data_IF_764304352906
#
_entry.id   IF_764304352906
#
_cell.length_a   1.000
_cell.length_b   1.000
_cell.length_c   1.000
_cell.angle_alpha   90.00
_cell.angle_beta   90.00
_cell.angle_gamma   90.00
#
_symmetry.space_group_name_H-M   'P 1'
#
loop_
_entity.id
_entity.type
_entity.pdbx_description
1 polymer ?
#
# COMPACT_ATOMS: atom_id res chain seq x y z
N UNK A 1 18.71 17.26 55.77
CA UNK A 1 19.09 15.21 54.80
C UNK A 1 17.88 15.14 54.11
N UNK A 2 16.89 14.77 54.92
CA UNK A 2 15.81 13.94 54.55
C UNK A 2 14.70 15.21 53.65
N UNK A 3 14.20 16.19 53.96
CA UNK A 3 13.92 16.83 53.47
C UNK A 3 14.49 17.11 51.87
N UNK A 4 15.72 17.33 51.83
CA UNK A 4 16.17 17.08 50.55
C UNK A 4 16.10 15.92 49.48
N UNK A 5 16.63 15.01 50.07
CA UNK A 5 16.33 13.14 49.34
C UNK A 5 14.71 12.87 48.92
N UNK A 6 13.79 13.94 49.93
CA UNK A 6 12.05 13.93 49.30
C UNK A 6 12.08 14.80 48.09
N UNK A 7 13.23 15.46 47.92
CA UNK A 7 12.26 16.57 47.12
C UNK A 7 13.30 16.02 45.51
N UNK A 8 14.67 15.79 45.69
CA UNK A 8 14.56 14.83 44.14
C UNK A 8 13.98 13.68 43.71
N UNK A 9 13.25 12.44 44.81
CA UNK A 9 12.09 11.59 44.75
C UNK A 9 10.77 12.31 43.69
N UNK A 10 10.55 13.28 44.25
CA UNK A 10 9.55 14.73 43.56
C UNK A 10 9.90 14.63 42.49
N UNK A 11 11.08 15.21 41.79
CA UNK A 11 11.45 15.95 40.70
C UNK A 11 11.74 13.97 39.52
N UNK A 12 12.59 13.13 39.99
CA UNK A 12 12.55 12.20 39.59
C UNK A 12 10.83 11.54 39.13
N UNK A 13 10.17 11.62 40.30
CA UNK A 13 8.74 11.17 39.65
C UNK A 13 7.80 12.42 38.69
N UNK A 14 8.04 13.62 38.78
CA UNK A 14 7.57 14.37 37.84
C UNK A 14 8.50 13.97 36.58
N UNK A 15 10.04 13.88 36.67
CA UNK A 15 10.97 13.49 34.98
C UNK A 15 9.66 12.53 35.00
N UNK A 16 9.51 11.27 35.39
CA UNK A 16 9.18 10.11 34.59
C UNK A 16 8.21 10.61 34.25
N UNK A 17 6.77 11.02 34.91
CA UNK A 17 5.81 11.19 34.34
C UNK A 17 5.41 12.66 33.53
N UNK A 18 6.23 12.91 33.29
CA UNK A 18 6.56 14.43 31.92
C UNK A 18 7.04 13.61 30.69
N UNK A 19 8.25 12.37 30.93
CA UNK A 19 8.79 11.69 29.85
C UNK A 19 7.27 10.42 29.11
N UNK A 20 6.10 10.24 29.94
CA UNK A 20 5.38 9.30 29.67
C UNK A 20 3.93 10.29 29.04
N UNK A 21 4.15 11.32 28.90
CA UNK A 21 3.30 11.82 27.73
C UNK A 21 3.18 11.65 26.58
N UNK A 22 2.54 10.62 25.85
CA UNK A 22 1.79 10.52 24.48
C UNK A 22 2.85 9.70 23.26
N UNK A 23 3.78 8.88 23.51
CA UNK A 23 4.10 7.98 22.64
C UNK A 23 3.04 6.60 22.59
N UNK A 24 2.06 6.87 21.23
CA UNK A 24 1.41 5.52 20.80
C UNK A 24 2.14 4.59 20.85
N UNK A 25 2.28 2.97 21.62
CA UNK A 25 3.43 2.18 20.95
C UNK A 25 2.46 1.60 19.58
N UNK A 26 3.53 1.14 19.01
CA UNK A 26 3.11 -0.05 17.40
C UNK A 26 1.89 -0.64 17.64
N UNK A 27 1.82 -1.49 19.20
CA UNK A 27 0.69 -2.13 19.14
C UNK A 27 -0.50 -1.62 19.49
N UNK A 28 -0.61 -0.18 20.13
CA UNK A 28 -2.20 0.95 19.79
C UNK A 28 -2.33 1.26 18.48
N UNK A 29 -1.09 1.48 17.85
CA UNK A 29 -1.22 1.91 16.54
C UNK A 29 -2.30 0.96 15.23
N UNK A 30 -1.35 -0.38 15.58
CA UNK A 30 -2.05 -1.80 14.59
C UNK A 30 -3.48 -1.91 15.11
N UNK A 31 -3.65 -1.68 16.61
CA UNK A 31 -4.99 -2.10 17.34
C UNK A 31 -6.47 -0.93 16.49
N UNK A 32 -5.36 0.23 16.51
CA UNK A 32 -6.36 1.09 16.02
C UNK A 32 -6.93 1.03 14.37
N UNK A 33 -5.95 0.56 13.46
CA UNK A 33 -6.00 0.15 12.35
C UNK A 33 -7.03 -0.99 12.50
N UNK A 34 -6.62 -1.97 13.23
CA UNK A 34 -7.88 -3.42 12.98
C UNK A 34 -9.10 -3.03 13.41
N UNK A 35 -9.39 -2.22 14.08
CA UNK A 35 -10.32 -1.87 14.44
C UNK A 35 -11.54 -1.14 13.54
N UNK A 36 -10.97 0.09 12.58
CA UNK A 36 -11.77 0.60 11.94
C UNK A 36 -11.87 -0.19 11.02
N UNK A 37 -10.99 -1.88 10.57
CA UNK A 37 -11.70 -2.63 9.17
C UNK A 37 -12.11 -3.44 9.85
N UNK A 38 -12.28 -3.88 10.93
CA UNK A 38 -13.46 -4.63 11.40
C UNK A 38 -14.89 -4.22 11.36
N UNK A 39 -14.68 -2.29 11.93
CA UNK A 39 -16.35 -2.09 11.92
C UNK A 39 -16.73 -1.73 10.08
N UNK A 40 -15.73 -1.83 9.67
CA UNK A 40 -16.20 -1.80 8.08
C UNK A 40 -16.30 -3.05 7.60
N UNK A 41 -16.49 -3.74 8.38
CA UNK A 41 -16.80 -5.81 8.08
C UNK A 41 -15.83 -6.33 6.70
N UNK A 42 -14.14 -5.42 6.78
CA UNK A 42 -13.25 -5.86 5.69
C UNK A 42 -12.36 -6.90 5.71
N UNK A 43 -12.43 -8.38 5.17
CA UNK A 43 -11.88 -8.80 5.51
C UNK A 43 -10.10 -8.49 5.11
N UNK A 44 -9.52 -8.02 5.90
CA UNK A 44 -8.19 -7.91 6.26
C UNK A 44 -6.68 -8.74 6.40
N UNK A 45 -6.99 -10.18 6.87
CA UNK A 45 -6.46 -11.13 7.58
C UNK A 45 -5.62 -11.72 5.93
N UNK A 46 -6.55 -11.87 4.81
CA UNK A 46 -5.92 -12.24 3.90
C UNK A 46 -5.17 -12.28 2.91
N UNK A 47 -4.86 -10.90 2.51
CA UNK A 47 -4.35 -10.49 1.19
C UNK A 47 -3.69 -8.71 1.51
N UNK A 48 -2.67 -8.73 2.12
CA UNK A 48 -2.30 -6.97 2.32
C UNK A 48 -0.83 -6.93 2.41
N UNK A 49 -0.06 -6.56 2.17
CA UNK A 49 1.16 -4.83 2.77
C UNK A 49 1.15 -4.32 3.99
N UNK A 50 2.27 -4.44 4.63
CA UNK A 50 2.22 -3.67 5.87
C UNK A 50 3.54 -3.53 5.95
N UNK A 51 3.19 -1.51 6.61
CA UNK A 51 4.54 -1.21 7.29
C UNK A 51 4.23 -0.33 8.83
N UNK A 52 4.79 -0.45 9.82
CA UNK A 52 4.34 0.36 10.89
C UNK A 52 3.73 1.74 10.73
N UNK A 53 2.89 2.04 9.67
CA UNK A 53 1.99 2.91 9.43
C UNK A 53 0.86 2.95 8.42
N UNK A 54 1.19 1.90 8.03
CA UNK A 54 -0.02 1.69 6.89
C UNK A 54 -0.38 0.19 6.31
N UNK A 55 -1.66 -0.18 6.26
CA UNK A 55 -1.92 -1.53 5.82
C UNK A 55 -2.22 -1.29 4.60
N UNK A 56 -2.35 -2.01 3.85
CA UNK A 56 -3.07 -1.76 2.41
C UNK A 56 -3.10 -3.45 1.70
N UNK A 57 -4.11 -3.44 1.57
CA UNK A 57 -5.00 -4.67 0.82
C UNK A 57 -6.32 -4.93 -0.14
N UNK A 58 -6.84 -6.18 -0.22
CA UNK A 58 -8.06 -6.51 -0.78
C UNK A 58 -8.91 -7.45 0.02
N UNK A 59 -9.74 -7.00 -0.16
CA UNK A 59 -11.24 -7.37 0.16
C UNK A 59 -12.01 -8.00 -1.16
N UNK A 60 -11.74 -9.70 -1.22
CA UNK A 60 -12.09 -9.92 -2.10
C UNK A 60 -13.79 -10.28 -1.98
N UNK A 61 -14.40 -10.17 -1.20
CA UNK A 61 -15.67 -10.40 -0.82
C UNK A 61 -16.67 -8.87 -1.45
N UNK A 62 -15.75 -7.72 -0.72
CA UNK A 62 -16.67 -6.53 -1.52
C UNK A 62 -15.76 -6.01 -2.22
N UNK A 63 -15.38 -6.56 -3.10
CA UNK A 63 -14.52 -5.90 -4.03
C UNK A 63 -13.87 -4.58 -4.30
N UNK A 64 -12.94 -4.54 -3.13
CA UNK A 64 -11.87 -3.61 -2.49
C UNK A 64 -11.32 -3.68 -2.14
N UNK A 65 -10.46 -2.64 -2.74
CA UNK A 65 -8.94 -2.21 -2.04
C UNK A 65 -8.97 -1.44 -1.28
N UNK A 66 -8.26 -1.43 0.29
CA UNK A 66 -8.40 -0.84 1.07
C UNK A 66 -7.01 -0.07 1.21
N UNK A 67 -6.86 0.98 1.55
CA UNK A 67 -5.43 1.86 2.45
C UNK A 67 -5.98 2.13 3.57
N UNK A 68 -5.00 1.59 4.75
CA UNK A 68 -5.77 2.15 6.00
C UNK A 68 -4.45 2.54 6.62
N UNK A 69 -4.08 4.24 7.04
CA UNK A 69 -2.56 4.26 7.77
C UNK A 69 -2.78 5.49 8.44
N UNK A 70 -1.96 6.21 9.51
CA UNK A 70 -2.36 6.80 10.28
C UNK A 70 -2.43 8.41 9.87
N UNK A 71 -3.24 9.25 10.31
CA UNK A 71 -2.93 10.46 9.96
C UNK A 71 -1.77 11.52 10.57
N UNK A 72 -1.01 11.99 10.39
CA UNK A 72 0.26 12.77 10.77
C UNK A 72 -0.08 13.79 12.02
N UNK A 73 0.32 13.74 13.09
CA UNK A 73 -0.04 14.16 13.89
C UNK A 73 -1.05 13.98 14.94
N UNK A 74 -2.20 13.89 14.73
CA UNK A 74 -3.65 13.21 15.27
C UNK A 74 -3.36 11.69 15.58
N UNK A 75 -2.80 10.83 14.60
CA UNK A 75 -2.42 9.17 14.48
C UNK A 75 -3.79 8.55 14.75
N UNK A 76 -5.21 9.62 13.86
CA UNK A 76 -6.06 8.67 14.01
C UNK A 76 -6.16 7.74 12.76
N UNK A 77 -6.82 6.67 12.74
CA UNK A 77 -6.81 5.69 11.58
C UNK A 77 -7.51 6.86 10.63
N UNK A 78 -6.92 6.43 9.16
CA UNK A 78 -7.91 7.09 8.53
C UNK A 78 -7.59 6.18 7.12
N UNK A 79 -8.84 5.55 6.41
CA UNK A 79 -9.00 4.65 5.57
C UNK A 79 -9.61 5.55 4.52
N UNK A 80 -8.88 4.40 2.79
CA UNK A 80 -9.37 4.83 2.08
C UNK A 80 -9.81 3.65 0.78
N UNK A 81 -10.87 3.32 0.71
CA UNK A 81 -11.56 2.30 -0.08
C UNK A 81 -11.85 2.66 -1.55
N UNK A 82 -11.29 1.54 -2.05
CA UNK A 82 -11.11 1.75 -4.00
C UNK A 82 -12.24 0.62 -4.34
N UNK A 83 -13.54 0.98 -5.11
CA UNK A 83 -14.18 0.25 -5.12
C UNK A 83 -13.96 -0.63 -6.87
N UNK A 84 -13.12 -1.77 -6.97
CA UNK A 84 -12.76 -2.35 -8.01
C UNK A 84 -14.09 -2.35 -9.12
N UNK A 85 -15.14 -2.10 -8.60
CA UNK A 85 -16.42 -2.32 -9.89
C UNK A 85 -16.18 -0.73 -10.69
N UNK A 86 -15.43 0.09 -10.00
CA UNK A 86 -15.62 1.35 -11.00
C UNK A 86 -14.07 1.57 -11.17
N UNK A 87 -12.96 0.50 -11.19
CA UNK A 87 -11.70 1.18 -11.82
C UNK A 87 -11.77 0.60 -13.30
N UNK A 88 -11.27 1.09 -14.25
CA UNK A 88 -10.91 1.10 -15.58
C UNK A 88 -9.40 0.20 -15.50
N UNK A 89 -8.51 0.52 -14.77
CA UNK A 89 -7.02 0.00 -14.94
C UNK A 89 -6.48 -0.01 -13.54
N UNK A 90 -5.25 -0.78 -13.47
CA UNK A 90 -4.30 -0.57 -12.22
C UNK A 90 -3.06 -0.74 -12.77
N UNK A 91 -1.94 0.01 -12.47
CA UNK A 91 -0.59 0.00 -12.45
C UNK A 91 0.70 0.03 -11.77
N UNK A 92 1.17 -0.71 -11.71
CA UNK A 92 2.31 -0.26 -10.68
C UNK A 92 3.46 0.18 -11.25
N UNK A 93 3.30 1.50 -10.66
CA UNK A 93 4.85 2.60 -11.63
C UNK A 93 5.97 2.51 -10.41
N UNK A 94 7.00 2.47 -10.88
CA UNK A 94 7.67 2.91 -10.35
C UNK A 94 8.91 3.91 -10.93
N UNK A 95 9.38 5.16 -9.93
CA UNK A 95 9.74 6.35 -10.04
C UNK A 95 9.37 6.86 -11.48
N UNK A 96 8.00 7.48 -11.71
CA UNK A 96 6.67 7.33 -12.51
C UNK A 96 7.03 6.47 -13.53
N UNK A 97 7.18 5.50 -14.04
CA UNK A 97 7.22 4.50 -14.96
C UNK A 97 6.60 3.24 -14.73
N UNK A 98 4.94 3.16 -15.45
CA UNK A 98 4.49 2.07 -15.59
C UNK A 98 5.34 0.89 -15.84
N UNK A 99 5.44 0.32 -14.70
CA UNK A 99 6.35 -1.40 -14.72
C UNK A 99 5.19 -2.71 -15.38
N UNK A 100 3.83 -2.68 -15.00
CA UNK A 100 3.10 -3.40 -14.86
C UNK A 100 1.25 -2.71 -14.97
N UNK A 101 0.41 -3.46 -15.86
CA UNK A 101 -0.63 -2.74 -16.20
C UNK A 101 -1.39 -4.06 -15.99
N UNK A 102 -3.22 -3.91 -15.36
CA UNK A 102 -4.59 -4.58 -15.85
C UNK A 102 -4.98 -3.91 -15.67
N UNK A 103 -5.87 -4.08 -17.02
CA UNK A 103 -7.11 -2.99 -17.28
C UNK A 103 -8.72 -4.17 -16.88
N UNK A 104 -9.38 -3.69 -16.72
CA UNK A 104 -10.93 -4.15 -16.08
C UNK A 104 -11.73 -3.93 -17.44
N UNK A 105 -11.18 -4.66 -18.51
CA UNK A 105 -12.11 -4.37 -19.74
C UNK A 105 -12.31 -5.45 -19.84
N UNK A 106 -13.48 -6.28 -21.06
CA UNK A 106 -13.34 -7.23 -21.29
C UNK A 106 -12.61 -8.60 -21.31
N UNK A 107 -12.82 -10.21 -20.77
CA UNK A 107 -11.91 -10.77 -21.12
C UNK A 107 -11.00 -11.07 -22.03
N UNK A 108 -11.94 -10.37 -23.74
CA UNK A 108 -11.27 -10.19 -25.02
C UNK A 108 -10.57 -9.19 -24.92
N UNK A 109 -10.27 -8.68 -24.29
CA UNK A 109 -9.78 -6.98 -24.26
C UNK A 109 -8.64 -6.72 -23.10
N UNK A 110 -8.71 -7.75 -22.42
CA UNK A 110 -7.61 -7.39 -21.40
C UNK A 110 -6.34 -7.29 -21.86
N UNK A 111 -5.74 -6.32 -21.92
CA UNK A 111 -4.52 -6.03 -21.91
C UNK A 111 -4.03 -6.44 -20.22
N UNK A 112 -2.66 -7.75 -20.39
CA UNK A 112 -1.72 -7.63 -19.41
C UNK A 112 -0.24 -7.29 -20.09
N UNK A 113 0.36 -6.21 -19.39
CA UNK A 113 1.49 -5.82 -19.41
C UNK A 113 1.77 -5.82 -18.35
N UNK A 114 2.95 -6.63 -18.53
CA UNK A 114 4.25 -7.05 -17.42
C UNK A 114 5.65 -7.25 -17.56
N UNK A 115 6.51 -6.13 -16.59
CA UNK A 115 7.83 -6.46 -17.15
C UNK A 115 7.78 -6.95 -15.56
N UNK A 116 8.67 -7.66 -15.92
CA UNK A 116 9.27 -8.68 -14.48
C UNK A 116 10.27 -7.97 -13.62
N UNK A 117 10.21 -7.26 -12.81
CA UNK A 117 9.98 -6.46 -11.57
C UNK A 117 11.92 -7.18 -11.19
N UNK A 118 12.39 -8.76 -11.33
CA UNK A 118 12.96 -9.41 -10.67
C UNK A 118 14.44 -9.32 -11.50
N UNK A 119 15.49 -8.62 -10.86
CA UNK A 119 16.59 -7.80 -11.28
C UNK A 119 17.37 -9.12 -12.23
N UNK A 120 17.85 -8.77 -13.34
CA UNK A 120 18.34 -9.59 -13.73
C UNK A 120 18.38 -9.30 -15.56
N UNK A 121 17.25 -9.56 -16.43
CA UNK A 121 16.71 -9.30 -17.17
C UNK A 121 15.40 -9.46 -17.39
N UNK A 122 14.31 -8.30 -17.72
CA UNK A 122 13.34 -9.44 -17.36
C UNK A 122 12.14 -7.92 -18.30
N UNK A 123 12.10 -7.66 -19.34
CA UNK A 123 10.91 -6.81 -19.73
C UNK A 123 11.04 -5.89 -19.53
N UNK A 124 11.60 -4.81 -20.02
CA UNK A 124 11.47 -3.58 -20.90
C UNK A 124 10.78 -3.64 -22.24
N UNK A 125 9.33 -4.16 -22.49
CA UNK A 125 8.83 -4.26 -23.59
C UNK A 125 7.30 -3.73 -23.66
N UNK A 126 7.05 -2.60 -23.91
CA UNK A 126 5.74 -1.79 -24.30
C UNK A 126 5.74 -0.82 -24.91
N UNK A 127 5.98 -1.08 -26.22
CA UNK A 127 5.70 -0.21 -27.34
C UNK A 127 6.08 1.13 -27.84
N UNK A 128 6.58 2.19 -26.71
CA UNK A 128 6.97 3.22 -26.89
C UNK A 128 8.33 3.91 -25.99
N UNK A 129 9.08 2.97 -25.56
CA UNK A 129 9.88 3.30 -24.77
C UNK A 129 11.53 2.94 -24.94
N UNK A 130 12.04 3.25 -26.06
CA UNK A 130 13.23 2.24 -26.25
C UNK A 130 14.40 3.10 -25.70
N UNK A 131 14.27 3.78 -24.34
CA UNK A 131 14.89 5.31 -23.53
C UNK A 131 14.64 4.88 -22.41
N UNK A 132 14.03 3.86 -21.46
CA UNK A 132 13.34 3.93 -19.91
C UNK A 132 14.99 3.73 -19.65
N UNK A 133 15.73 4.35 -19.08
CA UNK A 133 16.85 4.18 -17.95
C UNK A 133 16.10 3.65 -16.80
N UNK A 134 16.18 2.11 -16.80
CA UNK A 134 15.89 1.60 -15.72
C UNK A 134 17.10 2.16 -14.83
N UNK A 135 16.70 2.76 -13.83
CA UNK A 135 17.90 2.90 -12.43
C UNK A 135 18.11 2.05 -11.66
N UNK A 136 19.30 2.43 -11.22
CA UNK A 136 19.74 1.03 -10.43
C UNK A 136 19.09 1.07 -9.15
N UNK A 137 18.62 2.09 -8.66
CA UNK A 137 17.94 2.45 -7.56
C UNK A 137 16.34 2.83 -8.01
N UNK A 138 15.44 1.70 -7.21
CA UNK A 138 14.09 2.44 -6.78
C UNK A 138 13.67 3.50 -5.77
N UNK A 139 13.57 4.86 -6.22
CA UNK A 139 12.53 5.36 -4.19
C UNK A 139 11.39 5.65 -4.33
N UNK A 140 10.84 5.03 -5.28
CA UNK A 140 9.65 5.09 -5.29
C UNK A 140 8.38 3.90 -6.07
N UNK A 141 7.91 3.56 -5.41
CA UNK A 141 6.77 2.57 -5.69
C UNK A 141 5.31 2.86 -4.95
N UNK A 142 4.17 2.89 -6.25
CA UNK A 142 2.63 3.15 -6.04
C UNK A 142 1.97 2.38 -6.69
N UNK A 143 1.29 1.98 -6.72
CA UNK A 143 -0.24 1.56 -7.09
C UNK A 143 -1.18 2.32 -7.66
N UNK A 144 -1.08 2.52 -9.25
CA UNK A 144 -1.96 3.74 -9.39
C UNK A 144 -3.68 3.08 -10.26
N UNK A 145 -4.78 3.98 -9.53
CA UNK A 145 -5.98 3.10 -9.52
C UNK A 145 -6.77 4.07 -10.91
N UNK A 146 -6.93 4.03 -11.91
CA UNK A 146 -8.00 4.79 -12.66
C UNK A 146 -9.60 4.61 -12.62
N UNK A 147 -9.53 5.59 -12.62
CA UNK A 147 -11.13 4.99 -12.07
C UNK A 147 -12.51 5.73 -13.37
N UNK A 148 -13.60 5.11 -13.54
CA UNK A 148 -14.84 5.59 -13.86
C UNK A 148 -15.52 6.69 -13.20
N UNK A 149 -14.63 7.80 -12.76
CA UNK A 149 -15.06 8.71 -11.88
C UNK A 149 -14.23 10.07 -13.00
N UNK A 150 -15.14 11.26 -13.66
CA UNK A 150 -14.57 12.12 -13.70
C UNK A 150 -13.67 13.28 -13.00
N UNK A 151 -14.76 13.24 -11.69
CA UNK A 151 -14.29 13.70 -10.61
C UNK A 151 -13.07 13.44 -10.00
N UNK A 152 -12.89 12.54 -9.74
CA UNK A 152 -11.60 11.42 -9.05
C UNK A 152 -10.88 10.62 -9.82
N UNK A 153 -10.65 10.63 -11.07
CA UNK A 153 -9.67 9.52 -12.54
C UNK A 153 -9.11 8.96 -11.87
N UNK A 154 -7.90 9.32 -10.57
CA UNK A 154 -6.96 8.13 -10.22
C UNK A 154 -6.87 8.44 -8.87
N UNK A 155 -6.17 7.65 -8.20
CA UNK A 155 -5.85 7.46 -6.88
C UNK A 155 -4.76 6.29 -6.83
N UNK A 156 -3.50 7.22 -6.48
CA UNK A 156 -2.03 6.66 -6.06
C UNK A 156 -1.84 5.94 -4.53
N UNK A 157 -2.31 4.66 -4.35
CA UNK A 157 -1.52 3.85 -3.29
C UNK A 157 0.21 4.01 -3.11
N UNK A 158 0.69 4.21 -2.21
CA UNK A 158 2.46 4.66 -2.51
C UNK A 158 2.74 3.55 -1.52
N UNK A 159 3.09 2.38 -2.07
CA UNK A 159 3.66 1.27 -1.24
C UNK A 159 4.75 1.43 -0.69
N UNK A 160 5.62 1.64 -1.61
CA UNK A 160 7.29 2.50 -1.35
C UNK A 160 7.73 4.26 -1.71
N UNK A 161 8.38 4.31 -0.66
CA UNK A 161 9.07 5.78 -0.61
C UNK A 161 9.75 5.81 0.22
N UNK A 162 11.24 6.10 -0.32
CA UNK A 162 12.61 6.08 0.06
C UNK A 162 13.21 7.23 -0.50
N UNK A 163 13.99 8.46 0.18
CA UNK A 163 14.46 9.25 -0.52
C UNK A 163 15.76 9.08 -1.31
N UNK A 164 16.28 7.80 -0.33
CA UNK A 164 17.94 7.28 -0.50
C UNK A 164 17.26 6.15 -1.48
N UNK A 165 16.42 5.62 -1.72
CA UNK A 165 16.11 4.74 -2.28
C UNK A 165 16.53 3.19 -2.34
N UNK A 166 16.12 2.15 -3.21
CA UNK A 166 16.56 0.67 -2.96
C UNK A 166 17.14 0.26 -4.18
N UNK A 167 18.50 -0.29 -4.27
CA UNK A 167 19.26 -0.79 -4.81
C UNK A 167 17.80 -2.16 -5.59
N UNK A 168 18.46 -2.14 -6.72
CA UNK A 168 17.18 -3.29 -7.60
C UNK A 168 17.72 -4.62 -7.43
N UNK A 169 19.26 -4.61 -6.81
CA UNK A 169 19.87 -6.32 -6.68
C UNK A 169 20.06 -6.84 -5.53
N UNK A 170 19.22 -5.73 -4.40
CA UNK A 170 18.86 -5.61 -3.19
C UNK A 170 18.06 -7.18 -2.75
N UNK A 171 18.20 -7.70 -1.67
CA UNK A 171 17.17 -8.88 -1.72
C UNK A 171 16.39 -8.33 -0.87
N UNK A 172 16.23 -7.02 -0.31
CA UNK A 172 15.18 -6.19 0.57
C UNK A 172 14.23 -5.46 -0.94
N UNK A 173 14.96 -5.28 -2.06
CA UNK A 173 14.03 -5.04 -3.41
C UNK A 173 13.20 -6.13 -3.40
N UNK A 174 13.94 -7.29 -3.97
CA UNK A 174 13.18 -8.30 -4.42
C UNK A 174 11.76 -8.53 -3.56
N UNK A 175 12.40 -8.79 -2.24
CA UNK A 175 11.13 -9.13 -1.39
C UNK A 175 9.73 -8.42 -1.77
N UNK A 176 9.85 -6.75 -1.23
CA UNK A 176 9.10 -6.02 -1.89
C UNK A 176 8.93 -5.73 -3.22
N UNK A 177 9.36 -6.18 -3.82
CA UNK A 177 8.40 -6.55 -5.43
C UNK A 177 8.22 -7.55 -5.68
N UNK A 178 8.50 -8.50 -4.84
CA UNK A 178 7.63 -9.74 -4.80
C UNK A 178 6.23 -9.60 -3.87
N UNK A 179 6.33 -8.86 -2.73
CA UNK A 179 5.08 -8.60 -2.02
C UNK A 179 3.95 -8.10 -2.70
N UNK A 180 4.73 -6.66 -3.54
CA UNK A 180 3.79 -5.80 -4.34
C UNK A 180 3.03 -6.28 -5.79
N UNK A 181 4.08 -7.22 -6.06
CA UNK A 181 3.52 -8.38 -7.20
C UNK A 181 2.11 -9.58 -6.76
N UNK A 182 2.70 -9.90 -5.61
CA UNK A 182 0.92 -10.49 -5.20
C UNK A 182 -0.28 -10.02 -4.65
N UNK A 183 0.36 -8.70 -4.37
CA UNK A 183 -0.99 -8.26 -4.21
C UNK A 183 -1.71 -7.11 -5.37
N UNK A 184 -0.84 -6.99 -6.22
CA UNK A 184 -1.49 -6.69 -7.40
C UNK A 184 -2.22 -7.90 -8.30
N UNK A 185 -1.08 -9.32 -8.55
CA UNK A 185 -1.90 -10.10 -8.88
C UNK A 185 -3.27 -10.96 -8.66
N UNK A 186 -3.30 -10.37 -7.12
CA UNK A 186 -4.54 -10.50 -6.46
C UNK A 186 -5.69 -9.43 -6.65
N UNK A 187 -5.30 -8.56 -7.16
CA UNK A 187 -6.18 -7.49 -7.26
C UNK A 187 -6.78 -7.39 -8.93
N UNK A 188 -5.58 -8.09 -9.57
CA UNK A 188 -5.91 -8.41 -11.03
C UNK A 188 -7.28 -10.00 -11.32
N UNK A 189 -6.65 -10.70 -10.09
CA UNK A 189 -7.68 -11.98 -9.75
C UNK A 189 -9.15 -11.30 -9.98
N UNK A 190 -9.10 -10.31 -9.11
CA UNK A 190 -10.60 -10.10 -8.44
C UNK A 190 -10.96 -9.31 -9.82
N UNK A 191 -10.25 -8.64 -10.61
CA UNK A 191 -11.05 -7.61 -11.53
C UNK A 191 -11.80 -8.22 -12.44
N UNK A 192 -10.75 -9.67 -12.93
CA UNK A 192 -11.34 -10.74 -13.42
C UNK A 192 -12.59 -11.31 -13.61
N UNK A 193 -12.68 -11.42 -11.75
CA UNK A 193 -13.74 -12.20 -11.62
C UNK A 193 -15.18 -11.02 -11.91
N UNK A 194 -14.93 -9.94 -12.12
CA UNK A 194 -16.51 -9.14 -12.12
C UNK A 194 -17.36 -9.60 -13.27
N UNK A 195 -16.72 -10.02 -14.54
CA UNK A 195 -17.13 -10.51 -16.02
C UNK A 195 -18.22 -11.79 -15.07
N UNK A 196 -17.76 -12.89 -14.68
CA UNK A 196 -18.56 -13.91 -14.65
C UNK A 196 -19.59 -13.71 -13.58
N UNK A 197 -20.28 -12.59 -13.09
CA UNK A 197 -21.61 -12.59 -12.64
C UNK A 197 -22.21 -11.85 -13.30
N UNK A 198 -22.04 -10.89 -14.38
CA UNK A 198 -22.96 -10.76 -15.04
C UNK A 198 -23.47 -10.91 -16.26
N UNK A 199 -21.98 -12.03 -16.80
CA UNK A 199 -23.10 -12.72 -18.31
C UNK A 199 -23.74 -14.26 -17.46
N UNK A 200 -24.60 -14.47 -16.76
CA UNK A 200 -25.64 -15.42 -16.07
C UNK A 200 -26.72 -14.96 -15.77
N UNK A 201 -27.38 -13.18 -16.13
CA UNK A 201 -28.57 -12.90 -15.96
C UNK A 201 -29.20 -12.74 -17.29
#
# INVERSE_FOLDING_TARGET
>A
MITFILIIIFIVVLLMAIGSSGRESLDEKQNKINTQLNDLNIDAESYFLENDRMKIGIDVKQRKVFEVGLEYGTFQPKIQLIDLNNVIDVEIIEDNQVINKVSNSSMIGRAVVGGVLTGGVGAIIGGHTAKSKTTKVVKEISLRFRMNDMDNPYYDVIVFNDSKGLDRGSDLFKSKSKEILDLFGRIELVLGQGETYSNIK
#
